data_IF_313087392483
#
_entry.id   IF_313087392483
#
_cell.length_a   1.000
_cell.length_b   1.000
_cell.length_c   1.000
_cell.angle_alpha   90.00
_cell.angle_beta   90.00
_cell.angle_gamma   90.00
#
_symmetry.space_group_name_H-M   'P 1'
#
loop_
_entity.id
_entity.type
_entity.pdbx_description
1 polymer ?
#
# COMPACT_ATOMS: atom_id res chain seq x y z
N UNK A 1 -26.17 26.20 57.80
CA UNK A 1 -24.91 26.01 57.14
C UNK A 1 -24.84 25.15 56.68
N UNK A 2 -23.79 24.67 55.64
CA UNK A 2 -23.23 23.11 55.02
C UNK A 2 -23.68 22.24 55.29
N UNK A 3 -24.04 21.38 53.75
CA UNK A 3 -23.13 20.27 53.48
C UNK A 3 -23.56 18.90 53.89
N UNK A 4 -23.98 17.94 53.43
CA UNK A 4 -23.64 17.23 52.33
C UNK A 4 -24.75 16.08 51.60
N UNK A 5 -24.95 16.40 50.77
CA UNK A 5 -25.96 14.70 50.05
C UNK A 5 -24.70 14.32 49.47
N UNK A 6 -24.84 12.46 49.66
CA UNK A 6 -24.35 11.82 48.95
C UNK A 6 -25.41 10.74 48.37
N UNK A 7 -25.09 10.66 46.69
CA UNK A 7 -26.13 9.46 46.20
C UNK A 7 -25.28 8.75 45.73
N UNK A 8 -25.24 7.50 45.76
CA UNK A 8 -25.09 6.25 45.82
C UNK A 8 -25.88 5.57 45.06
N UNK A 9 -26.41 6.03 43.83
CA UNK A 9 -27.36 5.54 43.43
C UNK A 9 -27.37 5.28 41.49
N UNK A 10 -26.28 5.34 41.09
CA UNK A 10 -25.89 5.23 39.91
C UNK A 10 -24.71 4.54 39.07
N UNK A 11 -24.37 3.67 40.04
CA UNK A 11 -23.34 3.10 39.36
C UNK A 11 -23.72 1.43 38.51
N UNK A 12 -24.39 1.32 38.95
CA UNK A 12 -25.07 0.46 38.39
C UNK A 12 -26.09 -0.24 36.43
N UNK A 13 -25.27 0.82 36.04
CA UNK A 13 -26.22 1.20 34.78
C UNK A 13 -24.95 1.35 33.30
N UNK A 14 -23.72 1.29 33.60
CA UNK A 14 -22.40 1.26 32.76
C UNK A 14 -22.14 -0.21 32.40
N UNK A 15 -22.86 -1.66 32.87
CA UNK A 15 -22.34 -2.72 32.40
C UNK A 15 -22.98 -3.26 31.48
N UNK A 16 -24.02 -2.58 31.00
CA UNK A 16 -24.60 -3.15 29.22
C UNK A 16 -24.28 -2.28 28.35
N UNK A 17 -24.07 -2.67 27.14
CA UNK A 17 -23.16 -2.14 25.86
C UNK A 17 -21.90 -1.56 25.52
N UNK A 18 -21.12 -2.49 26.46
CA UNK A 18 -19.83 -2.86 25.69
C UNK A 18 -20.30 -3.48 24.30
N UNK A 19 -20.94 -3.04 23.19
CA UNK A 19 -20.61 -3.59 22.06
C UNK A 19 -19.35 -3.39 21.51
N UNK A 20 -18.67 -4.62 21.61
CA UNK A 20 -17.42 -4.92 21.00
C UNK A 20 -17.44 -4.54 19.37
N UNK A 21 -17.57 -3.93 19.05
CA UNK A 21 -17.63 -3.61 17.53
C UNK A 21 -16.35 -4.47 17.17
N UNK A 22 -16.48 -5.79 16.76
CA UNK A 22 -16.02 -6.67 16.00
C UNK A 22 -15.63 -5.52 14.75
N UNK A 23 -14.72 -4.61 14.88
CA UNK A 23 -14.33 -4.48 13.32
C UNK A 23 -14.20 -5.54 12.84
N UNK A 24 -15.56 -6.18 11.50
CA UNK A 24 -15.09 -7.02 10.51
C UNK A 24 -13.96 -6.89 9.94
N UNK A 25 -12.80 -7.68 10.59
CA UNK A 25 -11.53 -7.70 9.87
C UNK A 25 -12.07 -8.22 8.72
N UNK A 26 -11.31 -7.09 8.22
CA UNK A 26 -11.30 -7.25 6.60
C UNK A 26 -10.11 -7.87 6.14
N UNK A 27 -9.97 -8.99 5.41
CA UNK A 27 -9.00 -9.79 5.15
C UNK A 27 -7.67 -9.15 5.55
N UNK A 28 -6.92 -9.49 6.56
CA UNK A 28 -5.64 -9.30 6.71
C UNK A 28 -4.61 -10.81 5.57
N UNK A 29 -4.47 -10.14 4.64
CA UNK A 29 -3.91 -10.77 3.86
C UNK A 29 -2.51 -10.95 3.75
N UNK A 30 -1.84 -11.60 4.70
CA UNK A 30 -0.39 -11.49 4.75
C UNK A 30 0.48 -12.54 3.43
N UNK A 31 1.10 -11.42 2.93
CA UNK A 31 1.82 -12.07 1.40
C UNK A 31 3.31 -12.32 1.56
N UNK A 32 3.76 -13.39 0.65
CA UNK A 32 4.81 -13.64 0.13
C UNK A 32 6.02 -12.78 0.37
N UNK A 33 6.64 -12.54 1.04
CA UNK A 33 7.97 -11.59 1.30
C UNK A 33 9.51 -11.94 0.28
N UNK A 34 9.40 -10.69 -0.82
CA UNK A 34 10.69 -10.96 -1.46
C UNK A 34 11.63 -9.88 -1.44
N UNK A 35 12.85 -10.36 -1.00
CA UNK A 35 13.44 -9.61 -0.39
C UNK A 35 14.77 -8.93 -0.81
N UNK A 36 15.19 -9.76 -1.97
CA UNK A 36 15.45 -9.03 -3.60
C UNK A 36 15.21 -8.46 -4.61
N UNK A 37 13.79 -8.73 -4.63
CA UNK A 37 13.28 -7.89 -5.67
C UNK A 37 13.08 -9.08 -7.19
N UNK A 38 13.78 -10.13 -7.33
CA UNK A 38 13.98 -10.86 -8.37
C UNK A 38 12.50 -11.56 -8.42
N UNK A 39 11.69 -12.00 -7.71
CA UNK A 39 10.39 -12.35 -7.74
C UNK A 39 9.42 -11.40 -8.26
N UNK A 40 9.86 -10.32 -8.79
CA UNK A 40 8.80 -9.54 -9.50
C UNK A 40 8.83 -10.08 -11.12
N UNK A 41 9.98 -10.65 -11.51
CA UNK A 41 10.17 -11.00 -12.96
C UNK A 41 10.80 -12.26 -12.65
N UNK A 42 10.38 -13.18 -12.66
CA UNK A 42 10.86 -14.53 -12.50
C UNK A 42 11.23 -15.32 -13.81
N UNK A 43 10.61 -14.82 -14.54
CA UNK A 43 10.79 -15.09 -15.92
C UNK A 43 12.08 -14.28 -16.78
N UNK A 44 12.75 -13.62 -16.20
CA UNK A 44 13.74 -12.60 -16.73
C UNK A 44 15.10 -12.80 -15.26
N UNK A 45 15.74 -14.26 -16.02
CA UNK A 45 16.83 -14.54 -15.43
C UNK A 45 17.91 -13.72 -15.38
N UNK A 46 18.51 -12.80 -14.27
CA UNK A 46 19.69 -12.70 -14.42
C UNK A 46 19.61 -10.98 -13.89
N UNK A 47 18.36 -10.71 -14.10
CA UNK A 47 18.14 -9.23 -13.61
C UNK A 47 18.31 -8.59 -12.14
N UNK A 48 18.92 -7.84 -11.87
CA UNK A 48 19.71 -7.40 -10.58
C UNK A 48 18.14 -6.19 -10.62
N UNK A 49 18.21 -6.36 -9.16
CA UNK A 49 17.34 -5.30 -8.26
C UNK A 49 17.84 -5.16 -7.31
N UNK A 50 17.24 -3.79 -7.12
CA UNK A 50 17.92 -2.79 -5.87
C UNK A 50 16.28 -2.19 -5.23
N UNK A 51 16.69 -2.57 -3.53
CA UNK A 51 15.52 -1.90 -3.00
C UNK A 51 15.59 -0.82 -2.70
N UNK A 52 14.61 0.05 -2.97
CA UNK A 52 14.54 1.37 -3.03
C UNK A 52 14.09 2.10 -1.54
N UNK A 53 12.94 1.54 -0.95
CA UNK A 53 11.97 2.15 -0.15
C UNK A 53 11.29 1.00 0.44
N UNK A 54 10.78 0.86 1.65
CA UNK A 54 9.70 -0.08 2.37
C UNK A 54 9.02 1.31 2.62
N UNK A 55 7.30 0.83 2.69
CA UNK A 55 6.59 1.47 2.64
C UNK A 55 5.45 1.24 3.65
N UNK A 56 5.00 1.89 4.63
CA UNK A 56 4.60 1.27 5.74
C UNK A 56 3.11 2.12 5.79
N UNK A 57 2.19 1.44 5.54
CA UNK A 57 0.75 2.08 5.74
C UNK A 57 0.44 3.25 5.07
N UNK A 58 1.30 3.16 3.52
CA UNK A 58 0.94 4.01 2.18
C UNK A 58 0.18 4.14 1.86
N UNK A 59 -0.68 5.66 1.48
CA UNK A 59 -2.26 5.60 0.80
C UNK A 59 -2.11 5.33 -0.37
N UNK A 60 -2.61 4.98 -1.22
CA UNK A 60 -2.73 4.48 -2.31
C UNK A 60 -4.43 3.95 -3.21
N UNK A 61 -4.44 3.75 -4.75
CA UNK A 61 -5.13 3.59 -5.34
C UNK A 61 -5.53 2.03 -5.88
N UNK A 62 -5.48 1.41 -6.44
CA UNK A 62 -5.63 0.48 -7.10
C UNK A 62 -6.18 0.61 -8.37
N UNK A 63 -5.12 0.18 -9.14
CA UNK A 63 -5.49 0.22 -10.28
C UNK A 63 -5.11 -0.94 -11.57
N UNK A 64 -6.43 -1.89 -12.01
CA UNK A 64 -5.54 -2.82 -12.57
C UNK A 64 -6.45 -2.80 -14.26
N UNK A 65 -5.93 -3.57 -15.09
CA UNK A 65 -5.93 -3.57 -16.36
C UNK A 65 -6.27 -5.29 -16.74
N UNK A 66 -6.19 -5.23 -18.06
CA UNK A 66 -6.75 -6.83 -18.25
C UNK A 66 -5.54 -8.04 -17.85
N UNK A 67 -4.59 -7.26 -17.25
CA UNK A 67 -2.93 -8.73 -17.63
C UNK A 67 -2.18 -8.05 -16.28
N UNK A 68 -2.33 -6.75 -15.80
CA UNK A 68 -1.50 -6.46 -14.57
C UNK A 68 -2.19 -5.63 -13.30
N UNK A 69 -2.09 -5.22 -12.23
CA UNK A 69 -2.33 -4.54 -11.35
C UNK A 69 -1.39 -3.49 -10.74
N UNK A 70 -1.61 -2.17 -10.64
CA UNK A 70 -0.75 -1.11 -9.99
C UNK A 70 -1.48 -0.22 -8.84
N UNK A 71 -0.43 -0.03 -7.96
CA UNK A 71 -1.23 0.93 -7.04
C UNK A 71 -0.45 2.24 -6.90
N UNK A 72 -1.43 3.16 -7.31
CA UNK A 72 -1.39 4.75 -7.11
C UNK A 72 -0.96 5.43 -6.22
N UNK A 73 0.40 5.68 -5.61
CA UNK A 73 0.20 6.16 -4.17
C UNK A 73 0.17 7.65 -4.25
N UNK A 74 -0.43 7.82 -3.45
CA UNK A 74 -0.71 9.14 -3.28
C UNK A 74 0.42 10.23 -2.91
N UNK A 75 1.44 9.91 -2.22
CA UNK A 75 3.02 10.27 -2.14
C UNK A 75 3.43 10.10 -3.83
N UNK A 76 4.55 10.93 -3.99
CA UNK A 76 5.23 10.40 -5.11
C UNK A 76 6.69 9.80 -4.52
N UNK A 77 7.26 8.67 -5.12
CA UNK A 77 8.50 8.46 -4.89
C UNK A 77 9.46 8.71 -5.58
N UNK A 78 10.33 8.84 -5.02
CA UNK A 78 11.57 9.09 -6.29
C UNK A 78 12.38 8.16 -6.53
N UNK A 79 12.80 8.23 -7.82
CA UNK A 79 13.77 7.58 -7.78
C UNK A 79 15.05 7.44 -6.99
N UNK A 80 15.48 6.96 -6.53
CA UNK A 80 16.75 6.81 -6.16
C UNK A 80 18.31 7.24 -6.58
N UNK A 81 18.00 7.04 -8.30
CA UNK A 81 19.44 7.85 -9.55
C UNK A 81 19.15 9.02 -9.01
N UNK A 82 17.93 9.46 -8.90
CA UNK A 82 17.56 11.03 -8.75
C UNK A 82 17.56 11.53 -6.93
N UNK A 83 18.08 10.86 -5.95
CA UNK A 83 18.34 11.32 -4.75
C UNK A 83 19.87 12.56 -4.97
N UNK A 84 20.68 12.52 -6.21
CA UNK A 84 21.54 13.95 -5.41
C UNK A 84 21.23 15.03 -6.21
N UNK A 85 19.61 14.39 -7.30
CA UNK A 85 19.04 15.90 -7.86
C UNK A 85 18.10 16.23 -6.90
N UNK A 86 18.21 17.88 -6.99
CA UNK A 86 16.84 18.43 -6.29
C UNK A 86 15.86 17.96 -7.22
N UNK A 87 14.93 18.01 -5.60
CA UNK A 87 13.74 17.75 -5.24
C UNK A 87 12.43 18.09 -7.27
N UNK A 88 12.84 19.52 -7.79
CA UNK A 88 11.90 20.15 -8.82
C UNK A 88 13.03 18.88 -10.08
N UNK A 89 13.48 18.35 -10.09
CA UNK A 89 13.93 18.07 -11.32
C UNK A 89 14.19 16.55 -11.79
N UNK A 90 13.83 15.81 -10.41
CA UNK A 90 14.05 14.37 -10.49
C UNK A 90 12.41 13.27 -10.96
N UNK A 91 12.99 12.45 -11.68
CA UNK A 91 11.87 11.06 -12.37
C UNK A 91 11.11 11.06 -10.58
N UNK A 92 9.66 11.30 -10.73
CA UNK A 92 8.81 10.82 -10.04
C UNK A 92 7.63 9.81 -10.50
N UNK A 93 7.33 8.70 -9.21
CA UNK A 93 6.00 7.89 -9.97
C UNK A 93 4.77 8.02 -8.98
N UNK A 94 4.09 7.74 -9.16
CA UNK A 94 2.94 7.98 -8.81
C UNK A 94 2.29 6.29 -8.64
N UNK A 95 2.23 5.70 -9.74
CA UNK A 95 1.86 4.76 -10.28
C UNK A 95 2.80 3.46 -10.41
N UNK A 96 2.94 2.13 -9.61
CA UNK A 96 4.13 1.41 -9.88
C UNK A 96 3.20 0.20 -9.80
N UNK A 97 3.42 -0.98 -10.52
CA UNK A 97 2.75 -2.06 -11.12
C UNK A 97 3.05 -2.96 -9.50
N UNK A 98 1.83 -3.87 -9.37
CA UNK A 98 2.44 -4.86 -8.25
C UNK A 98 2.99 -5.97 -8.58
N UNK A 99 3.63 -6.42 -7.56
CA UNK A 99 4.81 -7.63 -8.53
C UNK A 99 4.11 -9.06 -8.66
N UNK A 100 3.74 -9.73 -9.54
CA UNK A 100 2.69 -10.76 -10.28
C UNK A 100 2.53 -12.12 -8.80
N UNK A 101 3.51 -12.35 -8.17
CA UNK A 101 3.73 -12.97 -6.98
C UNK A 101 2.80 -12.70 -5.48
N UNK A 102 2.73 -11.58 -5.61
CA UNK A 102 1.85 -10.69 -4.54
C UNK A 102 0.51 -9.94 -4.91
N UNK A 103 0.03 -10.00 -6.43
CA UNK A 103 -1.03 -9.42 -7.15
C UNK A 103 -2.56 -10.31 -6.69
N UNK A 104 -2.40 -11.78 -5.93
CA UNK A 104 -3.32 -12.42 -5.12
C UNK A 104 -3.62 -11.65 -4.20
N UNK A 105 -3.38 -10.55 -3.28
CA UNK A 105 -3.42 -10.19 -2.19
C UNK A 105 -4.65 -8.68 -2.79
N UNK A 106 -5.14 -8.43 -4.00
CA UNK A 106 -5.41 -7.29 -4.52
C UNK A 106 -6.59 -8.04 -5.01
N UNK A 107 -7.07 -9.29 -5.29
CA UNK A 107 -8.20 -10.05 -5.83
C UNK A 107 -9.27 -10.00 -5.04
N UNK A 108 -10.21 -9.08 -6.21
CA UNK A 108 -11.54 -9.35 -5.34
C UNK A 108 -11.95 -7.67 -4.66
N UNK A 109 -10.46 -6.91 -4.55
CA UNK A 109 -10.52 -5.27 -4.57
C UNK A 109 -11.67 -4.84 -5.10
N UNK A 110 -12.01 -3.57 -5.19
CA UNK A 110 -12.21 -2.05 -6.29
C UNK A 110 -11.45 -1.52 -6.39
N UNK A 111 -11.35 -1.47 -7.99
CA UNK A 111 -10.27 -0.92 -8.38
C UNK A 111 -10.85 -0.15 -9.76
N UNK A 112 -9.78 0.99 -9.97
CA UNK A 112 -9.77 1.67 -11.36
C UNK A 112 -9.62 1.13 -12.66
N UNK A 113 -10.04 0.85 -13.49
CA UNK A 113 -9.97 0.03 -14.91
C UNK A 113 -9.04 1.34 -14.91
N UNK A 114 -7.71 1.16 -15.77
CA UNK A 114 -6.69 2.28 -16.43
C UNK A 114 -6.57 3.59 -15.87
N UNK A 115 -7.09 3.50 -14.49
CA UNK A 115 -7.00 4.61 -13.91
C UNK A 115 -5.23 5.79 -13.97
N UNK A 116 -5.58 7.33 -14.75
CA UNK A 116 -4.62 8.06 -14.84
C UNK A 116 -4.44 8.47 -12.98
N UNK A 117 -3.17 8.69 -12.48
CA UNK A 117 -2.68 9.22 -10.94
C UNK A 117 -3.20 10.47 -10.69
N UNK A 118 -4.05 11.17 -11.61
CA UNK A 118 -4.73 12.39 -11.08
C UNK A 118 -6.23 11.95 -11.03
N UNK A 119 -6.60 10.81 -11.29
CA UNK A 119 -8.36 10.79 -11.37
C UNK A 119 -8.58 9.68 -10.18
N UNK A 120 -8.56 9.79 -9.08
CA UNK A 120 -8.25 8.42 -7.98
C UNK A 120 -8.16 8.96 -7.16
N UNK A 121 -8.92 8.28 -6.47
CA UNK A 121 -9.63 8.40 -4.54
C UNK A 121 -8.63 7.12 -4.18
N UNK A 122 -7.98 7.38 -2.84
CA UNK A 122 -7.21 6.75 -2.44
C UNK A 122 -7.78 5.58 -1.30
N UNK A 123 -8.43 4.56 -1.45
CA UNK A 123 -9.03 3.81 -0.94
C UNK A 123 -8.42 2.62 0.09
N UNK A 124 -7.03 2.85 0.11
CA UNK A 124 -6.37 1.42 0.59
C UNK A 124 -5.12 2.18 1.27
N UNK A 125 -4.76 1.67 2.52
CA UNK A 125 -3.40 1.68 3.23
C UNK A 125 -2.57 0.37 2.56
N UNK A 126 -1.11 0.29 2.38
CA UNK A 126 -0.68 -0.66 1.66
C UNK A 126 0.80 -0.78 2.62
N UNK A 127 1.33 -2.01 2.83
CA UNK A 127 2.76 -2.40 3.05
C UNK A 127 3.62 -2.89 2.17
N UNK A 128 4.56 -2.93 2.09
CA UNK A 128 5.61 -3.71 1.14
C UNK A 128 6.58 -2.83 0.76
N UNK A 129 7.24 -3.44 -0.32
CA UNK A 129 8.75 -2.62 -0.86
C UNK A 129 8.68 -2.37 -1.89
N UNK A 130 9.37 -1.43 -2.58
CA UNK A 130 9.39 -0.80 -3.56
C UNK A 130 10.84 -1.32 -4.23
N UNK A 131 11.30 -1.72 -5.22
CA UNK A 131 12.44 -2.24 -5.87
C UNK A 131 11.91 -1.87 -7.22
N UNK A 132 13.69 -1.33 -7.35
CA UNK A 132 14.43 -0.84 -9.05
C UNK A 132 14.86 -1.73 -9.53
N UNK A 133 14.25 -2.24 -10.79
CA UNK A 133 14.97 -3.05 -11.65
C UNK A 133 15.97 -2.33 -12.46
N UNK A 134 17.64 -2.71 -12.16
CA UNK A 134 18.60 -1.51 -12.74
C UNK A 134 19.31 -1.85 -13.90
N UNK A 135 18.84 -3.22 -14.40
CA UNK A 135 19.33 -3.45 -15.72
C UNK A 135 17.73 -3.23 -16.48
N UNK A 136 16.56 -2.82 -16.36
CA UNK A 136 15.56 -2.48 -17.25
C UNK A 136 15.75 -0.90 -18.08
N UNK A 137 15.66 -1.11 -19.29
CA UNK A 137 15.37 -0.13 -19.91
C UNK A 137 14.09 0.43 -19.73
N UNK A 138 13.94 1.68 -18.81
CA UNK A 138 12.61 2.07 -18.53
C UNK A 138 11.51 2.76 -19.79
N UNK A 139 12.48 2.47 -21.30
CA UNK A 139 10.89 2.58 -22.25
C UNK A 139 10.36 1.59 -22.43
N UNK A 140 10.81 0.35 -21.99
CA UNK A 140 10.45 -1.24 -22.57
C UNK A 140 9.71 -1.84 -21.42
N UNK A 141 9.68 -1.65 -20.02
CA UNK A 141 9.80 -2.31 -18.82
C UNK A 141 9.47 -0.71 -17.27
N UNK A 142 8.58 -1.74 -16.89
CA UNK A 142 8.36 -0.79 -15.78
C UNK A 142 9.50 -0.92 -15.00
N UNK A 143 10.34 0.95 -14.74
CA UNK A 143 11.48 0.55 -13.58
C UNK A 143 11.36 0.00 -12.29
N UNK A 144 10.08 0.45 -11.74
CA UNK A 144 9.92 0.18 -10.56
C UNK A 144 8.89 -1.50 -9.93
N UNK A 145 8.97 -2.01 -9.25
CA UNK A 145 8.30 -3.47 -8.88
C UNK A 145 7.84 -2.95 -7.54
N UNK A 146 6.24 -3.42 -7.02
CA UNK A 146 6.19 -3.38 -5.63
C UNK A 146 5.64 -4.62 -5.43
N UNK A 147 6.52 -4.92 -4.27
CA UNK A 147 6.32 -6.44 -3.79
C UNK A 147 5.12 -5.62 -2.44
N UNK A 148 4.02 -6.30 -2.60
CA UNK A 148 2.65 -5.73 -1.63
C UNK A 148 3.00 -6.98 -0.58
N UNK A 149 2.89 -6.81 0.53
CA UNK A 149 3.48 -7.54 1.60
C UNK A 149 1.56 -7.38 2.66
N UNK A 150 1.09 -6.46 2.66
CA UNK A 150 -0.18 -5.98 3.13
C UNK A 150 -1.18 -4.87 2.40
N UNK A 151 -2.77 -4.82 2.29
CA UNK A 151 -3.30 -4.03 1.85
C UNK A 151 -4.50 -4.26 2.80
N UNK A 152 -5.18 -2.89 3.08
CA UNK A 152 -6.12 -2.54 4.27
C UNK A 152 -7.39 -1.75 3.47
N UNK A 153 -9.03 -1.63 3.40
CA UNK A 153 -9.12 -0.36 3.23
C UNK A 153 -9.72 0.14 3.66
N UNK A 154 -9.46 1.39 3.53
CA UNK A 154 -9.66 2.48 4.49
C UNK A 154 -11.18 2.95 4.35
N UNK A 155 -11.95 3.40 5.50
CA UNK A 155 -13.35 4.13 5.59
C UNK A 155 -13.70 5.35 4.98
#
# INVERSE_FOLDING_TARGET
MKRLVKPFLYATVVMLMSVSCKKETEPQIEGFVCDDGSCCNPELEGMRYRHIRTLEGALAALSCGNVNCSLIFKEKIKDSKYDHIPIEKGGWQRKIPICPVTEHLVKGLKYYYYAHEDSVEYHYRVWGKVYENVDARCFLYPCFDFSLERIEKIP
#
